data_IF_681706644902
#
_entry.id   IF_681706644902
#
_cell.length_a   1.000
_cell.length_b   1.000
_cell.length_c   1.000
_cell.angle_alpha   90.00
_cell.angle_beta   90.00
_cell.angle_gamma   90.00
#
_symmetry.space_group_name_H-M   'P 1'
#
loop_
_entity.id
_entity.type
_entity.pdbx_description
1 polymer ?
#
# COMPACT_ATOMS: atom_id res chain seq x y z
N UNK A 1 -11.78 -28.21 -4.99
CA UNK A 1 -12.40 -26.81 -5.07
C UNK A 1 -10.95 -25.85 -4.84
N UNK A 2 -11.10 -24.77 -5.92
CA UNK A 2 -9.97 -23.71 -5.84
C UNK A 2 -9.71 -22.96 -4.84
N UNK A 3 -8.36 -22.80 -4.83
CA UNK A 3 -7.75 -22.39 -3.06
C UNK A 3 -7.46 -20.88 -3.56
N UNK A 4 -7.44 -20.16 -4.69
CA UNK A 4 -6.95 -19.09 -4.73
C UNK A 4 -7.93 -18.54 -6.02
N UNK A 5 -8.14 -17.19 -5.86
CA UNK A 5 -9.27 -16.60 -6.92
C UNK A 5 -8.09 -16.00 -7.90
N UNK A 6 -7.75 -15.59 -8.95
CA UNK A 6 -6.64 -15.01 -9.68
C UNK A 6 -7.50 -13.83 -9.50
N UNK A 7 -6.60 -12.33 -10.37
CA UNK A 7 -6.87 -11.09 -10.39
C UNK A 7 -8.18 -11.28 -11.39
N UNK A 8 -7.82 -11.88 -12.27
CA UNK A 8 -9.13 -11.80 -13.58
C UNK A 8 -10.41 -12.20 -12.75
N UNK A 9 -10.75 -13.32 -12.15
CA UNK A 9 -11.70 -13.48 -11.30
C UNK A 9 -12.02 -12.86 -10.30
N UNK A 10 -11.65 -11.78 -9.57
CA UNK A 10 -11.92 -11.51 -8.66
C UNK A 10 -13.67 -10.87 -9.44
N UNK A 11 -14.87 -10.19 -8.49
CA UNK A 11 -15.97 -10.18 -8.68
C UNK A 11 -15.88 -9.17 -8.59
N UNK A 12 -15.44 -7.77 -9.38
CA UNK A 12 -15.06 -6.74 -8.74
C UNK A 12 -16.78 -5.73 -9.76
N UNK A 13 -17.05 -5.20 -9.17
CA UNK A 13 -18.58 -4.40 -10.18
C UNK A 13 -18.29 -3.66 -11.32
N UNK A 14 -18.78 -3.73 -12.74
CA UNK A 14 -18.77 -3.18 -13.21
C UNK A 14 -17.87 -1.36 -13.36
N UNK A 15 -17.99 -0.57 -12.22
CA UNK A 15 -17.34 0.42 -12.58
C UNK A 15 -15.86 0.63 -12.11
N UNK A 16 -15.20 -0.51 -12.10
CA UNK A 16 -13.79 -0.90 -11.65
C UNK A 16 -13.17 -1.39 -12.65
N UNK A 17 -12.20 -0.71 -13.29
CA UNK A 17 -11.16 -0.93 -14.43
C UNK A 17 -9.89 -0.99 -13.80
N UNK A 18 -9.54 -2.37 -14.31
CA UNK A 18 -8.28 -3.02 -14.14
C UNK A 18 -7.17 -2.60 -14.66
N UNK A 19 -6.33 -2.24 -14.85
CA UNK A 19 -5.19 -1.87 -15.87
C UNK A 19 -3.79 -2.36 -15.15
N UNK A 20 -3.15 -3.00 -16.20
CA UNK A 20 -1.75 -3.49 -16.42
C UNK A 20 -0.62 -1.93 -15.81
N UNK A 21 0.44 -2.70 -15.20
CA UNK A 21 1.40 -1.32 -14.85
C UNK A 21 1.62 -0.70 -16.27
N UNK A 22 1.70 -1.81 -17.41
CA UNK A 22 1.98 -1.08 -19.08
C UNK A 22 0.70 0.18 -19.58
N UNK A 23 -0.65 -0.38 -19.64
CA UNK A 23 -1.45 0.25 -19.89
C UNK A 23 -1.77 1.22 -18.90
N UNK A 24 -1.28 1.74 -17.56
CA UNK A 24 -1.74 2.82 -16.92
C UNK A 24 -1.37 3.95 -16.87
N UNK A 25 -0.32 4.11 -18.19
CA UNK A 25 0.38 5.21 -18.03
C UNK A 25 -0.76 5.84 -19.64
N UNK A 26 -0.91 4.52 -20.54
CA UNK A 26 -1.73 5.60 -21.59
C UNK A 26 -3.47 5.53 -21.45
N UNK A 27 -3.77 5.54 -20.37
CA UNK A 27 -5.07 5.13 -19.70
C UNK A 27 -5.75 6.83 -19.14
N UNK A 28 -7.11 7.21 -19.60
CA UNK A 28 -7.19 8.66 -19.51
C UNK A 28 -7.63 8.83 -18.33
N UNK A 29 -7.84 7.67 -17.47
CA UNK A 29 -8.70 7.99 -15.96
C UNK A 29 -7.26 7.93 -15.01
N UNK A 30 -5.93 7.67 -15.56
CA UNK A 30 -4.54 8.33 -15.11
C UNK A 30 -4.45 9.51 -14.94
N UNK A 31 -4.65 10.47 -13.29
CA UNK A 31 -4.16 11.73 -13.81
C UNK A 31 -2.58 11.84 -14.65
N UNK A 32 -2.77 12.44 -15.93
CA UNK A 32 -1.48 12.54 -16.50
C UNK A 32 -1.48 11.57 -17.76
N UNK A 33 -2.63 11.01 -17.90
CA UNK A 33 -3.06 9.90 -19.33
C UNK A 33 -3.83 11.00 -20.10
N UNK A 34 -3.11 11.73 -20.99
CA UNK A 34 -3.60 12.83 -22.28
C UNK A 34 -2.64 13.47 -22.32
N UNK A 35 -1.62 13.01 -23.00
CA UNK A 35 -1.01 14.14 -24.46
C UNK A 35 -0.35 15.64 -23.61
N UNK A 36 -0.34 15.50 -22.15
CA UNK A 36 0.63 16.53 -22.05
C UNK A 36 1.95 16.70 -22.48
N UNK A 37 2.45 17.31 -23.54
CA UNK A 37 3.64 17.45 -24.34
C UNK A 37 4.42 18.62 -23.19
N UNK A 38 4.40 18.66 -21.87
CA UNK A 38 5.79 19.80 -21.50
C UNK A 38 6.43 18.69 -20.99
N UNK A 39 7.95 18.69 -21.19
CA UNK A 39 9.24 18.37 -20.39
C UNK A 39 9.21 18.58 -19.21
N UNK A 40 9.74 18.13 -18.02
CA UNK A 40 10.09 17.91 -16.81
C UNK A 40 8.52 17.75 -16.14
N UNK A 41 7.69 16.47 -15.88
CA UNK A 41 6.69 15.81 -14.50
C UNK A 41 7.14 14.55 -14.38
N UNK A 42 8.73 14.28 -13.48
CA UNK A 42 8.55 13.03 -13.04
C UNK A 42 7.53 13.94 -11.57
N UNK A 43 6.86 12.79 -11.29
CA UNK A 43 5.99 12.92 -10.19
C UNK A 43 6.11 13.87 -8.83
N UNK A 44 5.64 15.10 -9.11
CA UNK A 44 5.90 16.01 -7.60
C UNK A 44 5.27 15.81 -6.59
N UNK A 45 5.66 16.60 -5.29
CA UNK A 45 4.54 16.41 -4.20
C UNK A 45 3.52 16.89 -4.44
N UNK A 46 2.36 16.00 -3.32
CA UNK A 46 0.95 17.09 -3.97
C UNK A 46 1.07 18.38 -3.56
N UNK A 47 0.46 19.28 -3.85
CA UNK A 47 0.94 20.65 -3.28
C UNK A 47 -0.90 21.10 -3.60
N UNK A 48 -1.44 21.97 -2.65
CA UNK A 48 -3.10 22.32 -2.95
C UNK A 48 -2.79 23.11 -3.96
N UNK A 49 -1.86 23.90 -4.09
CA UNK A 49 -1.72 25.42 -5.22
C UNK A 49 -1.44 24.47 -6.99
N UNK A 50 -1.50 23.40 -6.81
CA UNK A 50 -0.63 22.69 -8.03
C UNK A 50 -1.96 22.35 -8.73
N UNK A 51 -2.20 22.78 -9.87
CA UNK A 51 -3.38 22.90 -11.21
C UNK A 51 -4.09 21.76 -10.99
N UNK A 52 -3.18 20.26 -10.94
CA UNK A 52 -3.51 19.19 -11.06
C UNK A 52 -3.78 18.62 -9.65
N UNK A 53 -4.11 19.30 -8.44
CA UNK A 53 -4.16 19.11 -7.02
C UNK A 53 -5.00 18.02 -6.95
N UNK A 54 -6.09 18.66 -7.24
CA UNK A 54 -8.00 17.99 -7.10
C UNK A 54 -7.41 16.74 -7.43
N UNK A 55 -7.17 16.35 -9.31
CA UNK A 55 -7.44 14.96 -10.17
C UNK A 55 -5.99 13.83 -9.70
N UNK A 56 -5.41 14.67 -9.10
CA UNK A 56 -4.15 14.26 -7.92
C UNK A 56 -4.46 12.92 -6.92
N UNK A 57 -5.45 13.70 -6.08
CA UNK A 57 -5.44 13.45 -4.40
C UNK A 57 -6.82 12.73 -4.72
N UNK A 58 -7.59 13.16 -5.79
CA UNK A 58 -8.93 12.18 -5.75
C UNK A 58 -8.37 10.99 -6.19
N UNK A 59 -7.20 10.82 -7.50
CA UNK A 59 -6.93 9.35 -8.19
C UNK A 59 -6.60 8.78 -6.27
N UNK A 60 -5.78 9.29 -5.99
CA UNK A 60 -4.94 9.09 -4.70
C UNK A 60 -5.68 8.04 -3.80
N UNK A 61 -6.69 9.00 -3.61
CA UNK A 61 -8.01 8.41 -2.10
C UNK A 61 -8.42 7.43 -2.79
N UNK A 62 -8.83 7.07 -4.21
CA UNK A 62 -9.26 6.17 -4.81
C UNK A 62 -8.72 5.16 -4.93
N UNK A 63 -7.52 5.22 -5.34
CA UNK A 63 -6.10 4.37 -5.03
C UNK A 63 -6.27 3.38 -3.71
N UNK A 64 -6.42 4.67 -2.67
CA UNK A 64 -6.36 4.18 -1.54
C UNK A 64 -7.55 3.15 -1.21
N UNK A 65 -9.17 3.22 -1.70
CA UNK A 65 -10.14 2.73 -1.38
C UNK A 65 -10.03 1.20 -1.86
N UNK A 66 -9.22 1.47 -3.07
CA UNK A 66 -9.40 -0.08 -3.85
C UNK A 66 -7.98 -0.97 -2.59
N UNK A 67 -7.28 -0.32 -2.19
CA UNK A 67 -6.28 -1.02 -1.02
C UNK A 67 -7.43 -1.00 -0.17
N UNK A 68 -7.62 -0.43 0.29
CA UNK A 68 -8.72 -1.29 1.67
C UNK A 68 -9.71 -2.46 1.66
N UNK A 69 -9.86 -2.54 0.09
CA UNK A 69 -10.71 -3.71 -0.40
C UNK A 69 -9.68 -4.89 -0.52
N UNK A 70 -8.68 -4.78 -0.77
CA UNK A 70 -7.84 -5.64 -0.92
C UNK A 70 -6.75 -6.13 0.36
N UNK A 71 -6.68 -5.26 1.39
CA UNK A 71 -6.10 -5.80 2.75
C UNK A 71 -7.02 -6.21 3.49
N UNK A 72 -8.49 -6.18 3.15
CA UNK A 72 -9.93 -6.45 3.81
C UNK A 72 -9.37 -8.16 3.03
N UNK A 73 -9.61 -8.31 1.65
CA UNK A 73 -9.51 -9.98 0.97
C UNK A 73 -8.42 -10.60 1.81
N UNK A 74 -6.62 -10.32 2.01
CA UNK A 74 -5.76 -10.46 2.28
C UNK A 74 -5.70 -10.77 4.28
N UNK A 75 -6.54 -10.04 4.89
CA UNK A 75 -6.63 -10.68 6.15
C UNK A 75 -7.62 -11.18 6.56
N UNK A 76 -8.39 -11.32 5.68
CA UNK A 76 -9.59 -12.80 5.91
C UNK A 76 -8.91 -13.83 4.93
N UNK A 77 -8.31 -14.06 4.18
CA UNK A 77 -7.72 -14.93 4.02
C UNK A 77 -6.27 -15.74 4.67
N UNK A 78 -5.77 -14.36 5.13
CA UNK A 78 -4.58 -15.11 6.77
C UNK A 78 -5.16 -15.50 7.64
N UNK A 79 -6.36 -14.72 8.05
CA UNK A 79 -7.05 -15.52 9.30
C UNK A 79 -7.97 -17.11 8.61
N UNK A 80 -8.41 -17.11 7.62
CA UNK A 80 -8.45 -18.41 6.97
C UNK A 80 -7.94 -19.43 6.94
N UNK A 81 -6.53 -19.21 6.57
CA UNK A 81 -5.27 -20.28 6.03
C UNK A 81 -4.65 -20.76 7.01
N UNK A 82 -4.03 -20.05 8.31
CA UNK A 82 -3.23 -20.63 9.35
C UNK A 82 -4.25 -21.52 10.01
N UNK A 83 -3.81 -22.35 10.21
CA UNK A 83 -4.67 -23.47 10.82
C UNK A 83 -4.21 -23.15 12.92
N UNK A 84 -4.87 -23.82 13.91
CA UNK A 84 -4.74 -23.16 14.91
C UNK A 84 -4.86 -24.17 15.63
N UNK A 85 -3.86 -24.28 16.49
CA UNK A 85 -3.17 -25.60 17.52
C UNK A 85 -2.08 -25.48 18.05
N UNK A 86 -1.29 -26.41 18.22
CA UNK A 86 -0.31 -26.43 19.24
C UNK A 86 0.81 -26.84 18.29
N UNK A 87 0.84 -27.57 17.29
CA UNK A 87 1.63 -27.72 16.54
C UNK A 87 2.74 -26.65 15.78
N UNK A 88 4.15 -27.54 15.10
CA UNK A 88 4.97 -26.38 14.75
C UNK A 88 4.32 -25.30 13.68
N UNK A 89 3.60 -26.32 12.58
CA UNK A 89 2.75 -25.42 11.85
C UNK A 89 1.55 -24.77 11.98
N UNK A 90 1.25 -24.80 12.95
CA UNK A 90 -0.45 -24.02 13.51
C UNK A 90 0.32 -23.13 14.23
N UNK A 91 -0.70 -22.26 14.51
CA UNK A 91 -0.73 -20.59 15.26
C UNK A 91 -1.58 -21.03 16.27
N UNK A 92 -1.20 -19.72 17.59
CA UNK A 92 -2.01 -19.65 18.15
C UNK A 92 -3.55 -18.65 17.80
N UNK A 93 -4.66 -19.02 18.89
CA UNK A 93 -5.74 -18.88 18.40
C UNK A 93 -5.88 -16.97 18.02
N UNK A 94 -5.17 -16.14 18.83
CA UNK A 94 -5.00 -14.90 19.17
C UNK A 94 -4.16 -14.25 17.82
N UNK A 95 -3.29 -15.18 16.90
CA UNK A 95 -3.19 -14.50 15.38
C UNK A 95 -4.49 -14.37 14.79
N UNK A 96 -4.96 -15.37 14.67
CA UNK A 96 -6.57 -15.37 14.02
C UNK A 96 -7.49 -13.96 14.39
N UNK A 97 -7.74 -13.85 15.58
CA UNK A 97 -8.33 -12.80 16.08
C UNK A 97 -7.67 -11.30 16.07
N UNK A 98 -6.34 -10.82 15.61
CA UNK A 98 -5.91 -9.95 15.35
C UNK A 98 -5.80 -9.81 13.53
N UNK A 99 -6.21 -11.00 13.11
CA UNK A 99 -6.49 -11.10 11.53
C UNK A 99 -8.20 -10.33 11.35
N UNK A 100 -8.60 -10.98 12.36
CA UNK A 100 -10.18 -10.78 12.24
C UNK A 100 -10.49 -9.82 12.64
N UNK A 101 -9.64 -9.35 13.42
CA UNK A 101 -10.06 -7.84 13.67
C UNK A 101 -9.07 -6.51 12.63
N UNK A 102 -8.53 -6.85 12.34
CA UNK A 102 -7.64 -5.96 10.64
C UNK A 102 -8.86 -6.50 9.77
N UNK A 103 -9.62 -7.21 9.87
CA UNK A 103 -10.75 -7.38 8.32
C UNK A 103 -11.95 -6.39 8.93
N UNK A 104 -12.01 -6.70 10.57
CA UNK A 104 -13.16 -5.21 10.69
C UNK A 104 -12.33 -3.94 10.65
N UNK A 105 -11.30 -3.48 10.67
CA UNK A 105 -10.86 -2.59 10.43
C UNK A 105 -10.67 -1.81 8.93
N UNK A 106 -10.63 -2.66 8.18
CA UNK A 106 -10.18 -2.18 6.65
C UNK A 106 -11.78 -2.27 6.29
N UNK A 107 -12.69 -2.63 6.30
CA UNK A 107 -14.22 -2.89 6.22
C UNK A 107 -14.62 -1.68 6.75
N UNK A 108 -14.34 -0.81 7.79
CA UNK A 108 -14.38 0.23 8.14
C UNK A 108 -13.74 1.39 7.76
N UNK A 109 -12.80 1.25 7.09
CA UNK A 109 -11.37 1.71 5.80
C UNK A 109 -12.16 1.73 4.97
N UNK A 110 -13.20 0.92 3.80
CA UNK A 110 -14.07 1.11 3.05
C UNK A 110 -15.15 1.69 3.35
N UNK A 111 -15.41 1.65 4.10
CA UNK A 111 -16.90 3.11 4.37
C UNK A 111 -16.37 4.09 4.55
N UNK A 112 -15.12 4.43 5.32
CA UNK A 112 -14.40 5.50 5.08
C UNK A 112 -14.08 6.12 3.79
N UNK A 113 -13.47 5.89 3.17
CA UNK A 113 -12.87 6.06 1.96
C UNK A 113 -14.38 6.36 0.85
N UNK A 114 -15.35 5.41 1.19
CA UNK A 114 -16.33 5.34 0.32
C UNK A 114 -16.84 6.99 0.69
N UNK A 115 -17.20 7.40 2.00
CA UNK A 115 -17.52 8.90 2.33
C UNK A 115 -16.74 10.07 1.39
N UNK A 116 -15.46 9.68 2.04
CA UNK A 116 -14.38 10.42 1.36
C UNK A 116 -14.70 10.98 -0.14
N UNK A 117 -14.58 9.60 -1.00
CA UNK A 117 -14.83 9.56 -2.19
C UNK A 117 -15.75 10.97 -3.03
N UNK A 118 -17.06 10.78 -1.76
CA UNK A 118 -18.15 11.46 -1.94
C UNK A 118 -17.56 13.19 -1.69
N UNK A 119 -17.65 13.57 -0.76
CA UNK A 119 -16.74 14.38 0.22
C UNK A 119 -15.98 15.20 -1.17
N UNK A 120 -15.22 14.30 -1.74
CA UNK A 120 -14.25 14.85 -2.75
C UNK A 120 -14.52 15.33 -3.91
N UNK A 121 -15.99 14.72 -4.06
CA UNK A 121 -16.48 14.37 -5.48
C UNK A 121 -15.84 13.18 -6.71
N UNK A 122 -15.83 12.44 -6.16
CA UNK A 122 -14.93 11.04 -6.69
C UNK A 122 -16.23 9.92 -7.17
N UNK A 123 -16.58 9.58 -8.17
CA UNK A 123 -17.30 8.58 -8.43
C UNK A 123 -16.22 7.22 -7.90
N UNK A 124 -16.91 5.93 -6.86
CA UNK A 124 -16.55 4.87 -7.36
C UNK A 124 -16.23 4.05 -8.76
N UNK A 125 -15.01 3.74 -8.91
CA UNK A 125 -14.21 3.53 -10.13
C UNK A 125 -13.86 4.53 -11.57
N UNK A 126 -14.15 5.42 -10.49
CA UNK A 126 -13.88 6.75 -11.82
C UNK A 126 -12.10 7.12 -12.19
N UNK A 127 -11.31 6.14 -11.10
CA UNK A 127 -9.83 5.93 -11.61
C UNK A 127 -9.60 4.68 -11.97
N UNK A 128 -8.57 4.35 -12.87
CA UNK A 128 -8.50 2.74 -12.48
C UNK A 128 -8.00 1.85 -11.50
N UNK A 129 -8.12 0.79 -11.33
CA UNK A 129 -7.44 -0.13 -10.04
C UNK A 129 -6.40 -1.05 -10.35
N UNK A 130 -5.59 -1.11 -9.35
CA UNK A 130 -4.11 -2.08 -9.49
C UNK A 130 -4.96 -3.30 -8.40
N UNK A 131 -4.84 -3.90 -8.42
CA UNK A 131 -4.76 -5.37 -8.20
C UNK A 131 -3.17 -6.25 -7.07
N UNK A 132 -2.26 -5.66 -7.35
CA UNK A 132 -0.84 -5.73 -6.69
C UNK A 132 -1.32 -6.07 -5.31
N UNK A 133 -1.76 -5.44 -4.68
CA UNK A 133 -1.98 -6.40 -3.11
C UNK A 133 -2.41 -7.60 -2.52
N UNK A 134 -3.78 -7.41 -3.88
CA UNK A 134 -4.06 -8.74 -3.44
C UNK A 134 -3.02 -9.74 -4.51
N UNK A 135 -2.63 -9.33 -5.28
CA UNK A 135 -1.58 -10.86 -6.08
C UNK A 135 -0.71 -10.99 -4.57
N UNK A 136 -0.07 -9.96 -4.01
CA UNK A 136 0.65 -10.38 -2.93
C UNK A 136 0.12 -10.77 -1.90
N UNK A 137 -1.16 -10.73 -1.88
CA UNK A 137 -2.49 -11.43 -0.66
C UNK A 137 -2.42 -12.73 -1.22
N UNK A 138 -2.21 -13.36 -2.50
CA UNK A 138 -2.62 -14.60 -3.24
C UNK A 138 -1.03 -15.51 -2.86
N UNK A 139 0.07 -15.08 -2.34
CA UNK A 139 1.16 -15.93 -2.01
C UNK A 139 0.70 -16.93 -1.61
N UNK A 140 1.28 -18.44 -1.30
CA UNK A 140 0.45 -19.82 -0.75
C UNK A 140 0.97 -20.08 0.03
N UNK A 141 2.21 -19.39 0.73
CA UNK A 141 2.89 -19.47 1.96
C UNK A 141 2.51 -18.71 3.12
N UNK A 142 1.65 -18.58 4.08
CA UNK A 142 0.90 -17.48 4.65
C UNK A 142 1.20 -16.73 5.46
N UNK A 143 2.80 -17.43 5.92
CA UNK A 143 4.11 -16.37 6.82
C UNK A 143 4.73 -15.55 5.51
N UNK A 144 5.01 -15.87 3.80
CA UNK A 144 5.33 -14.61 3.35
C UNK A 144 4.11 -13.75 3.40
N UNK A 145 2.89 -14.31 3.10
CA UNK A 145 1.92 -13.48 2.97
C UNK A 145 1.99 -12.18 4.11
N UNK A 146 1.81 -12.92 5.69
CA UNK A 146 1.56 -11.95 6.72
C UNK A 146 2.57 -10.64 6.64
N UNK A 147 4.38 -11.68 6.00
CA UNK A 147 5.18 -10.37 6.03
C UNK A 147 5.26 -9.59 4.68
N UNK A 148 4.52 -10.20 3.51
CA UNK A 148 4.36 -9.22 2.51
C UNK A 148 3.05 -8.17 2.57
N UNK A 149 2.10 -8.78 3.16
CA UNK A 149 1.07 -7.99 3.17
C UNK A 149 1.29 -6.64 4.53
N UNK A 150 1.31 -7.27 6.05
CA UNK A 150 0.50 -6.57 6.96
C UNK A 150 1.98 -5.68 7.15
N UNK A 151 3.68 -5.85 6.74
CA UNK A 151 4.29 -5.21 6.99
C UNK A 151 5.07 -4.36 5.70
N UNK A 152 5.02 -4.85 4.31
CA UNK A 152 5.66 -4.48 3.45
C UNK A 152 4.11 -3.17 2.79
N UNK A 153 3.06 -4.15 2.35
CA UNK A 153 2.37 -3.28 1.86
C UNK A 153 1.73 -2.18 3.36
N UNK A 154 1.20 -2.80 4.42
CA UNK A 154 0.51 -2.13 5.46
C UNK A 154 1.95 -0.95 5.91
N UNK A 155 3.20 -1.49 5.52
CA UNK A 155 3.74 -0.33 5.63
C UNK A 155 4.00 1.04 4.69
N UNK A 156 3.78 0.94 3.58
CA UNK A 156 3.55 1.77 2.33
C UNK A 156 1.59 2.35 2.72
N UNK A 157 0.90 1.80 3.05
CA UNK A 157 -0.07 2.76 3.43
C UNK A 157 0.35 3.83 4.87
N UNK A 158 0.75 3.04 5.58
CA UNK A 158 1.42 4.22 6.78
C UNK A 158 2.24 5.73 5.94
N UNK A 159 2.50 5.49 4.76
CA UNK A 159 3.50 6.55 4.19
C UNK A 159 2.42 7.25 3.48
N UNK A 160 1.23 6.58 2.84
CA UNK A 160 0.39 7.30 1.74
C UNK A 160 -0.91 8.37 2.16
N UNK A 161 -1.52 7.26 3.97
CA UNK A 161 -2.27 8.03 4.64
C UNK A 161 -1.26 9.14 5.51
N UNK A 162 -0.09 9.21 5.67
CA UNK A 162 0.40 10.09 6.31
C UNK A 162 0.36 11.34 5.33
N UNK A 163 1.00 11.03 3.89
CA UNK A 163 1.17 12.31 3.12
C UNK A 163 -0.34 12.61 2.96
N UNK A 164 -1.67 12.25 2.46
CA UNK A 164 -2.52 12.38 2.46
C UNK A 164 -3.53 13.09 4.04
N UNK A 165 -3.01 13.00 4.67
CA UNK A 165 -3.30 13.82 5.85
C UNK A 165 -2.47 14.67 5.93
N UNK A 166 -1.36 15.12 5.77
CA UNK A 166 -0.68 16.15 5.36
C UNK A 166 -1.22 17.27 4.37
N UNK A 167 -1.54 16.31 3.17
CA UNK A 167 -2.19 17.27 2.37
C UNK A 167 -3.60 17.68 2.80
N UNK A 168 -4.19 17.23 3.31
CA UNK A 168 -5.53 17.77 3.81
C UNK A 168 -4.97 18.62 5.15
N UNK A 169 -4.44 18.64 6.21
CA UNK A 169 -3.56 20.21 6.74
C UNK A 169 -3.95 21.37 6.22
N UNK A 170 -2.91 20.84 5.14
CA UNK A 170 -2.10 21.90 3.79
C UNK A 170 -3.37 22.42 3.00
N UNK A 171 -4.47 21.79 2.78
CA UNK A 171 -5.40 22.59 1.87
C UNK A 171 -6.75 22.83 2.72
N UNK A 172 -6.20 22.80 3.54
CA UNK A 172 -7.71 23.89 4.94
C UNK A 172 -8.98 22.57 5.14
N UNK A 173 -8.26 21.09 4.47
CA UNK A 173 -9.60 20.44 4.65
C UNK A 173 -9.68 19.21 5.62
N UNK A 174 -10.33 19.70 6.69
CA UNK A 174 -10.42 18.93 7.88
C UNK A 174 -11.75 17.97 8.43
N UNK A 175 -11.69 17.32 6.84
CA UNK A 175 -12.48 16.18 7.08
C UNK A 175 -11.64 15.19 6.37
N UNK A 176 -10.51 15.25 5.54
CA UNK A 176 -10.01 14.65 5.07
C UNK A 176 -8.97 14.54 6.24
N UNK A 177 -8.44 15.49 6.74
CA UNK A 177 -6.86 15.29 7.59
C UNK A 177 -7.65 14.65 8.82
N UNK A 178 -8.68 14.60 9.30
CA UNK A 178 -9.37 13.73 10.26
C UNK A 178 -9.03 12.32 10.20
N UNK A 179 -9.95 11.96 8.70
CA UNK A 179 -10.52 10.35 7.95
C UNK A 179 -8.89 9.73 7.81
N UNK A 180 -7.68 10.30 7.24
CA UNK A 180 -6.74 9.92 7.27
C UNK A 180 -5.55 9.50 8.31
N UNK A 181 -6.16 10.39 9.18
CA UNK A 181 -5.46 10.29 10.40
C UNK A 181 -6.03 9.21 11.05
N UNK A 182 -7.11 8.96 11.28
CA UNK A 182 -7.63 8.21 12.03
C UNK A 182 -7.36 6.61 11.57
N UNK A 183 -7.43 6.79 10.14
CA UNK A 183 -6.91 4.96 9.29
C UNK A 183 -5.39 5.08 10.13
N UNK A 184 -4.52 5.95 9.35
CA UNK A 184 -2.88 5.78 9.74
C UNK A 184 -2.82 5.27 11.31
N UNK A 185 -3.49 5.70 12.32
CA UNK A 185 -3.97 5.40 13.24
C UNK A 185 -3.69 3.27 13.65
N UNK A 186 -4.86 2.89 12.62
CA UNK A 186 -5.46 1.78 12.37
C UNK A 186 -3.94 0.83 11.91
N UNK A 187 -3.37 1.31 11.13
CA UNK A 187 -2.23 0.78 10.06
C UNK A 187 -1.27 0.55 10.98
N UNK A 188 -1.13 1.39 11.69
CA UNK A 188 0.48 1.69 12.51
C UNK A 188 0.50 -0.17 13.63
N UNK A 189 -0.84 -0.10 13.83
CA UNK A 189 -1.63 -1.59 14.70
C UNK A 189 -1.30 -2.71 14.17
N UNK A 190 -1.91 -2.55 12.54
CA UNK A 190 -1.75 -3.73 11.90
C UNK A 190 -0.66 -3.90 11.10
N UNK A 191 0.34 -3.29 11.22
CA UNK A 191 1.63 -3.75 10.64
C UNK A 191 2.70 -3.74 12.06
N UNK A 192 2.03 -3.23 13.05
CA UNK A 192 2.68 -4.19 14.44
C UNK A 192 2.24 -5.57 14.76
N UNK A 193 1.18 -5.68 14.59
CA UNK A 193 0.57 -7.13 14.62
C UNK A 193 1.28 -8.01 13.47
N UNK A 194 1.67 -7.96 12.07
CA UNK A 194 2.65 -8.32 11.17
C UNK A 194 3.59 -8.90 11.88
N UNK A 195 4.45 -7.51 12.21
CA UNK A 195 5.95 -7.54 13.00
C UNK A 195 6.30 -8.39 14.09
N UNK A 196 5.30 -8.43 14.91
CA UNK A 196 5.19 -9.41 16.37
C UNK A 196 4.81 -10.37 15.99
N UNK A 197 3.57 -11.17 14.96
CA UNK A 197 3.85 -12.28 14.92
C UNK A 197 4.68 -13.09 13.77
N UNK A 198 5.48 -12.25 12.76
CA UNK A 198 6.48 -12.55 12.36
C UNK A 198 7.37 -13.15 12.94
N UNK A 199 7.94 -12.47 14.00
CA UNK A 199 8.28 -12.99 15.30
C UNK A 199 8.26 -14.29 15.86
N UNK A 200 7.08 -14.09 16.24
CA UNK A 200 7.00 -14.91 16.76
C UNK A 200 6.35 -16.82 16.79
N UNK A 201 5.72 -16.47 15.18
CA UNK A 201 5.47 -17.85 14.27
C UNK A 201 7.11 -18.41 13.86
N UNK A 202 7.91 -17.60 13.76
CA UNK A 202 9.13 -18.08 13.21
C UNK A 202 9.94 -17.99 14.43
N UNK A 203 10.12 -17.96 15.67
CA UNK A 203 10.86 -18.44 16.83
C UNK A 203 11.85 -18.95 16.08
N UNK A 204 11.39 -20.48 16.19
CA UNK A 204 12.03 -21.55 16.01
C UNK A 204 12.70 -21.78 14.26
N UNK A 205 12.63 -21.38 13.57
CA UNK A 205 12.36 -21.40 11.97
C UNK A 205 12.78 -20.34 11.42
N UNK A 206 14.26 -19.83 12.03
CA UNK A 206 15.08 -18.93 11.10
C UNK A 206 15.41 -18.55 9.71
N UNK A 207 15.30 -19.65 8.90
CA UNK A 207 15.45 -19.91 7.67
C UNK A 207 13.83 -19.74 7.00
N UNK A 208 12.91 -19.64 7.19
CA UNK A 208 11.78 -19.51 7.09
C UNK A 208 11.21 -17.68 7.73
N UNK A 209 11.85 -17.28 8.54
CA UNK A 209 12.15 -15.87 8.82
C UNK A 209 12.92 -15.19 7.53
N UNK A 210 13.76 -15.58 7.61
CA UNK A 210 14.54 -15.09 6.10
C UNK A 210 14.38 -14.86 5.08
N UNK A 211 13.29 -15.75 4.90
CA UNK A 211 12.31 -16.31 3.50
C UNK A 211 11.48 -15.00 3.63
N UNK A 212 10.85 -14.97 4.58
CA UNK A 212 9.69 -13.92 4.65
C UNK A 212 10.32 -12.76 4.58
N UNK A 213 11.64 -11.98 5.18
CA UNK A 213 12.14 -11.19 4.84
C UNK A 213 12.78 -10.49 3.73
N UNK A 214 13.21 -11.72 2.90
CA UNK A 214 13.36 -11.31 1.25
C UNK A 214 12.26 -11.44 0.93
N UNK A 215 11.54 -11.71 1.36
CA UNK A 215 9.75 -11.57 0.61
C UNK A 215 9.37 -10.40 0.35
N UNK A 216 9.77 -9.77 1.91
CA UNK A 216 9.18 -8.12 2.05
C UNK A 216 10.04 -7.07 1.58
N UNK A 217 11.44 -7.33 1.20
CA UNK A 217 12.39 -6.77 0.13
C UNK A 217 12.12 -6.52 -0.96
N UNK A 218 11.47 -7.82 -1.90
CA UNK A 218 10.97 -7.86 -3.28
C UNK A 218 9.82 -6.80 -2.93
N UNK A 219 9.12 -6.85 -2.24
CA UNK A 219 7.77 -6.45 -2.58
C UNK A 219 7.81 -4.82 -1.86
N UNK A 220 8.88 -4.48 -0.79
CA UNK A 220 9.07 -2.82 -0.96
C UNK A 220 10.06 -2.42 -2.11
N UNK A 221 11.03 -2.97 -2.70
CA UNK A 221 11.16 -2.69 -4.29
C UNK A 221 10.29 -2.69 -5.20
N UNK A 222 9.03 -3.54 -5.39
CA UNK A 222 8.27 -3.08 -6.25
C UNK A 222 7.39 -1.83 -5.89
N UNK A 223 6.94 -1.84 -4.80
CA UNK A 223 6.62 -0.18 -4.13
C UNK A 223 7.27 0.32 -4.01
N UNK A 224 8.74 0.73 -4.11
CA UNK A 224 9.20 1.99 -4.45
C UNK A 224 8.54 2.89 -5.19
N UNK A 225 8.25 2.47 -6.03
CA UNK A 225 7.00 3.09 -6.96
C UNK A 225 7.83 3.74 -8.29
N UNK A 226 8.86 3.33 -8.58
CA UNK A 226 9.86 3.71 -9.16
C UNK A 226 10.93 5.14 -8.72
N UNK A 227 10.76 4.98 -7.44
CA UNK A 227 11.54 6.62 -6.39
C UNK A 227 10.32 7.38 -6.70
N UNK A 228 9.36 6.92 -6.24
CA UNK A 228 8.12 8.26 -5.65
C UNK A 228 8.12 8.46 -3.91
N UNK A 229 8.64 6.96 -3.57
CA UNK A 229 8.52 6.94 -2.00
C UNK A 229 9.74 7.63 -2.03
N UNK A 230 10.23 8.32 -0.63
CA UNK A 230 11.42 8.42 -0.33
C UNK A 230 11.60 9.69 1.14
N UNK A 231 12.47 9.92 1.46
CA UNK A 231 12.67 11.13 2.87
C UNK A 231 12.79 12.73 2.45
N UNK A 232 13.11 12.25 1.36
CA UNK A 232 13.43 14.15 0.37
C UNK A 232 12.25 14.93 0.44
N UNK A 233 12.05 16.14 0.74
CA UNK A 233 10.95 17.22 0.97
C UNK A 233 10.33 17.25 -0.60
N UNK A 234 10.93 16.50 -1.64
CA UNK A 234 10.31 16.54 -3.19
C UNK A 234 9.51 15.61 -3.40
N UNK A 235 9.59 14.48 -2.44
CA UNK A 235 8.96 12.54 -3.15
C UNK A 235 7.68 13.29 -2.49
N UNK A 236 6.85 12.89 -3.65
CA UNK A 236 5.54 12.20 -3.81
C UNK A 236 5.13 11.62 -2.72
N UNK A 237 5.68 10.57 -2.06
CA UNK A 237 4.92 10.25 -1.08
C UNK A 237 6.25 9.79 0.15
N UNK A 238 5.86 10.40 1.47
CA UNK A 238 6.99 10.44 1.93
C UNK A 238 7.29 9.57 2.81
N UNK A 239 7.81 8.55 3.31
CA UNK A 239 8.17 7.77 4.63
C UNK A 239 8.16 7.95 5.83
N UNK A 240 7.02 7.66 6.25
CA UNK A 240 6.55 7.88 7.49
C UNK A 240 7.06 7.33 8.60
N UNK A 241 8.91 7.60 8.66
CA UNK A 241 9.64 6.96 9.67
C UNK A 241 8.84 6.95 11.33
N UNK A 242 8.37 7.65 11.66
CA UNK A 242 7.90 7.62 12.84
C UNK A 242 6.90 7.05 13.34
N UNK A 243 6.09 6.45 12.41
CA UNK A 243 5.04 5.98 12.30
C UNK A 243 5.44 4.03 11.87
N UNK A 244 6.57 4.04 11.00
CA UNK A 244 6.74 2.70 10.89
C UNK A 244 7.97 2.40 12.18
N UNK A 245 8.41 3.10 12.80
CA UNK A 245 9.36 2.57 14.15
C UNK A 245 8.17 2.47 15.06
N UNK A 246 6.70 3.09 15.21
CA UNK A 246 5.93 2.40 16.11
C UNK A 246 4.82 1.32 15.90
N UNK A 247 5.36 1.29 14.58
CA UNK A 247 4.63 -0.13 13.94
C UNK A 247 5.69 -1.44 14.55
N UNK A 248 7.33 -1.19 15.00
CA UNK A 248 8.12 -2.35 14.77
C UNK A 248 9.02 -2.45 14.02
N UNK A 249 9.11 -1.68 13.26
CA UNK A 249 10.37 -1.72 12.18
C UNK A 249 11.55 -0.68 13.67
N UNK A 250 12.76 -1.29 13.31
CA UNK A 250 14.05 -1.08 13.67
C UNK A 250 14.66 0.49 12.72
N UNK A 251 15.14 1.37 13.11
CA UNK A 251 15.98 2.44 12.48
C UNK A 251 16.20 1.72 11.27
N UNK A 252 17.51 0.39 11.59
CA UNK A 252 17.80 0.15 10.42
C UNK A 252 17.04 -0.29 9.01
N UNK A 253 15.80 -1.04 9.73
CA UNK A 253 15.06 -1.63 8.77
C UNK A 253 14.63 -0.43 7.94
N UNK A 254 14.09 0.76 8.32
CA UNK A 254 13.82 1.72 7.44
C UNK A 254 14.55 2.94 7.04
N UNK A 255 16.23 2.86 7.33
CA UNK A 255 16.90 2.78 6.72
C UNK A 255 17.44 2.09 5.06
N UNK A 256 17.18 0.83 5.29
CA UNK A 256 17.02 0.11 4.46
C UNK A 256 15.94 0.33 3.28
N UNK A 257 14.94 0.32 3.87
CA UNK A 257 13.57 1.07 2.71
C UNK A 257 14.01 2.59 2.29
N UNK A 258 14.64 3.18 2.97
CA UNK A 258 14.92 4.78 2.29
C UNK A 258 16.06 4.52 1.44
N UNK A 259 16.96 3.90 1.17
CA UNK A 259 17.98 3.07 0.77
C UNK A 259 17.48 2.78 -0.70
N UNK A 260 16.74 1.67 -0.30
CA UNK A 260 15.86 1.09 -1.71
C UNK A 260 15.19 2.11 -2.66
N UNK A 261 14.46 2.98 -1.93
CA UNK A 261 13.77 4.09 -2.67
C UNK A 261 14.85 4.91 -3.14
N UNK A 262 15.58 5.50 -2.92
CA UNK A 262 16.84 6.12 -3.83
C UNK A 262 17.20 5.66 -4.43
N UNK A 263 17.55 3.96 -4.33
CA UNK A 263 18.39 3.31 -5.77
C UNK A 263 16.98 3.30 -6.66
N UNK A 264 15.69 3.00 -6.82
CA UNK A 264 14.86 3.32 -7.51
C UNK A 264 14.82 4.43 -8.33
N UNK A 265 15.10 5.23 -7.43
CA UNK A 265 15.02 7.00 -7.78
C UNK A 265 16.28 7.23 -9.20
N UNK A 266 17.12 6.77 -8.70
CA UNK A 266 18.46 6.97 -9.16
C UNK A 266 18.50 5.81 -10.56
N UNK A 267 17.64 4.76 -10.96
CA UNK A 267 17.14 3.72 -11.79
C UNK A 267 16.47 4.22 -12.61
N UNK A 268 15.26 4.86 -12.18
CA UNK A 268 13.89 5.86 -13.25
C UNK A 268 14.66 6.69 -13.76
N UNK A 269 15.61 7.49 -12.77
CA UNK A 269 16.09 9.09 -13.93
C UNK A 269 17.13 8.51 -14.79
N UNK A 270 18.52 7.80 -14.65
CA UNK A 270 18.93 6.84 -15.95
C UNK A 270 17.56 6.18 -16.91
N UNK A 271 16.86 5.48 -16.41
CA UNK A 271 16.05 5.24 -17.53
C UNK A 271 15.48 6.23 -18.70
N UNK A 272 15.45 7.32 -18.06
CA UNK A 272 14.54 8.35 -18.37
C UNK A 272 15.74 9.33 -19.33
N UNK A 273 17.10 9.50 -18.80
CA UNK A 273 18.12 10.01 -19.33
C UNK A 273 18.50 9.00 -20.88
N UNK A 274 18.42 7.76 -20.61
CA UNK A 274 18.92 7.39 -21.92
C UNK A 274 17.48 7.26 -22.69
N UNK A 275 15.87 7.28 -22.40
CA UNK A 275 14.84 7.20 -23.41
C UNK A 275 14.98 8.49 -24.14
N UNK A 276 15.27 9.94 -23.67
CA UNK A 276 15.77 10.82 -24.02
C UNK A 276 17.13 11.55 -25.09
N UNK A 277 17.86 10.49 -24.57
CA UNK A 277 18.80 10.39 -25.63
C UNK A 277 19.15 9.60 -27.20
N UNK A 278 17.54 8.97 -27.23
CA UNK A 278 17.56 7.92 -28.15
C UNK A 278 16.66 8.64 -29.49
#
# INVERSE_FOLDING_TARGET
MKKILPPEELARDSRFVRLSMEDRFSDRRSPGGGGSTSGRTGPTKLTPDAPQAPDRARALMHGIFVGEIQALEGAGRTCWDFEVGPHFDEVPFALKLDMARQCWDEARHCEISIKLSEWMGTELGEFAESTFLYEAACNPDPVLRLTGVNRALEGLAIDVFNTMREFGQSAGDPVLEFCEDWMLADEVTHVKMGSDWLRRITEKDPDRRERALEFQRVVDKLFSLGGFRGEDDDSPIRLARKFREMAGFTHEEVDEISDLSKQARAEGEARLAQANAS
#
